data_IF_936016836288
#
_entry.id   IF_936016836288
#
_cell.length_a   1.000
_cell.length_b   1.000
_cell.length_c   1.000
_cell.angle_alpha   90.00
_cell.angle_beta   90.00
_cell.angle_gamma   90.00
#
_symmetry.space_group_name_H-M   'P 1'
#
loop_
_entity.id
_entity.type
_entity.pdbx_description
1 polymer ?
#
# COMPACT_ATOMS: atom_id res chain seq x y z
N UNK A 1 -8.12 2.29 14.26
CA UNK A 1 -8.00 2.00 12.89
C UNK A 1 -8.57 2.38 12.07
N UNK A 2 -10.53 2.18 12.26
CA UNK A 2 -11.64 2.72 11.50
C UNK A 2 -11.88 4.44 10.95
N UNK A 3 -11.45 4.84 12.37
CA UNK A 3 -11.41 6.46 11.58
C UNK A 3 -10.22 7.22 10.47
N UNK A 4 -8.80 6.10 10.79
CA UNK A 4 -7.72 6.29 9.85
C UNK A 4 -8.32 6.02 8.14
N UNK A 5 -9.31 4.69 7.62
CA UNK A 5 -9.75 4.01 7.06
C UNK A 5 -10.74 4.78 6.61
N UNK A 6 -11.55 5.44 6.86
CA UNK A 6 -12.59 6.32 6.46
C UNK A 6 -12.03 8.01 5.87
N UNK A 7 -11.21 8.41 7.23
CA UNK A 7 -10.54 9.80 6.49
C UNK A 7 -9.84 9.39 5.15
N UNK A 8 -9.32 8.31 5.13
CA UNK A 8 -7.79 8.00 3.92
C UNK A 8 -9.15 7.59 2.58
N UNK A 9 -9.94 7.41 3.09
CA UNK A 9 -10.92 7.04 1.82
C UNK A 9 -11.65 8.25 1.28
N UNK A 10 -12.26 9.01 2.18
CA UNK A 10 -13.01 10.38 1.93
C UNK A 10 -11.40 11.42 1.60
N UNK A 11 -10.04 11.56 1.73
CA UNK A 11 -9.24 12.47 1.19
C UNK A 11 -9.22 12.27 -0.39
N UNK A 12 -9.19 11.22 -0.78
CA UNK A 12 -8.73 9.78 -1.91
C UNK A 12 -9.99 10.71 -2.47
N UNK A 13 -10.93 10.52 -2.29
CA UNK A 13 -12.42 11.12 -2.98
C UNK A 13 -12.73 12.62 -3.32
N UNK A 14 -11.79 13.20 -2.46
CA UNK A 14 -11.81 14.68 -2.68
C UNK A 14 -10.40 14.94 -3.25
N UNK A 15 -10.14 14.17 -4.84
CA UNK A 15 -9.25 14.66 -5.51
C UNK A 15 -7.74 14.35 -5.10
N UNK A 16 -7.63 14.50 -3.42
CA UNK A 16 -5.99 14.64 -3.46
C UNK A 16 -5.14 13.38 -4.16
N UNK A 17 -5.83 12.16 -3.96
CA UNK A 17 -5.11 10.86 -4.70
C UNK A 17 -4.63 10.13 -3.10
N UNK A 18 -4.02 8.49 -3.72
CA UNK A 18 -4.16 7.95 -2.71
C UNK A 18 -3.06 8.01 -1.54
N UNK A 19 -1.48 8.63 -1.93
CA UNK A 19 -0.60 9.08 -1.23
C UNK A 19 -1.17 9.75 -0.02
N UNK A 20 -1.25 11.37 -0.69
CA UNK A 20 -2.13 12.17 0.12
C UNK A 20 -3.09 11.87 0.93
N UNK A 21 -3.83 11.25 0.35
CA UNK A 21 -5.37 10.67 1.41
C UNK A 21 -4.60 9.73 2.82
N UNK A 22 -4.00 8.87 2.28
CA UNK A 22 -3.40 8.12 3.33
C UNK A 22 -2.52 8.91 4.15
N UNK A 23 -1.75 9.96 3.94
CA UNK A 23 -1.56 10.65 4.66
C UNK A 23 -1.89 11.82 5.32
N UNK A 24 -3.08 12.19 4.96
CA UNK A 24 -4.18 13.45 5.44
C UNK A 24 -4.66 12.42 6.36
N UNK A 25 -5.12 11.38 6.67
CA UNK A 25 -5.65 10.18 7.35
C UNK A 25 -4.21 10.30 9.19
N UNK A 26 -3.58 9.88 8.71
CA UNK A 26 -2.61 9.24 9.41
C UNK A 26 -2.12 10.34 10.20
N UNK A 27 -1.32 11.80 9.29
CA UNK A 27 -1.02 12.51 9.87
C UNK A 27 -2.08 13.89 10.45
N UNK A 28 -3.06 13.86 9.94
CA UNK A 28 -4.68 14.38 10.50
C UNK A 28 -4.99 13.66 11.55
N UNK A 29 -5.30 12.39 11.93
CA UNK A 29 -5.02 11.76 13.17
C UNK A 29 -4.01 12.08 14.38
N UNK A 30 -3.29 12.19 13.84
CA UNK A 30 -1.54 12.29 14.95
C UNK A 30 -1.72 14.01 15.01
N UNK A 31 -2.46 14.45 14.69
CA UNK A 31 -2.39 16.65 14.55
C UNK A 31 -3.76 16.67 15.82
N UNK A 32 -4.96 15.85 15.41
CA UNK A 32 -5.76 16.28 16.19
C UNK A 32 -5.87 15.38 17.66
N UNK A 33 -5.05 14.34 17.77
CA UNK A 33 -4.69 13.98 19.41
C UNK A 33 -3.57 14.69 19.69
N UNK A 34 -2.44 15.00 19.07
CA UNK A 34 -1.33 15.62 19.92
C UNK A 34 -1.14 16.62 19.59
N UNK A 35 -1.64 17.66 18.56
CA UNK A 35 -1.24 18.65 17.88
C UNK A 35 0.02 18.52 17.23
N UNK A 36 1.17 19.30 18.10
CA UNK A 36 2.15 20.01 17.40
C UNK A 36 3.76 17.86 17.63
N UNK A 37 4.38 18.25 16.73
CA UNK A 37 4.78 18.46 15.65
C UNK A 37 4.55 18.11 14.40
N UNK A 38 3.09 17.47 14.41
CA UNK A 38 2.27 16.67 13.66
C UNK A 38 1.39 17.87 12.36
N UNK A 39 0.72 18.54 13.32
CA UNK A 39 -0.11 19.74 12.70
C UNK A 39 0.79 20.43 11.76
N UNK A 40 2.03 20.64 11.77
CA UNK A 40 3.30 21.39 11.14
C UNK A 40 3.60 20.49 9.75
N UNK A 41 3.23 19.34 9.73
CA UNK A 41 3.77 18.37 8.07
C UNK A 41 2.35 19.26 7.52
N UNK A 42 2.65 19.56 6.27
CA UNK A 42 1.61 19.69 5.36
C UNK A 42 1.21 18.03 4.29
N UNK A 43 0.26 17.69 4.69
CA UNK A 43 -0.04 16.18 4.11
C UNK A 43 -0.10 16.52 2.52
N UNK A 44 -0.07 17.85 1.38
CA UNK A 44 -0.44 17.97 0.44
C UNK A 44 0.91 17.75 -0.09
N UNK A 45 2.12 17.68 0.65
CA UNK A 45 3.41 17.01 -0.19
C UNK A 45 3.27 15.71 -0.63
N UNK A 46 2.44 15.13 -0.22
CA UNK A 46 2.34 13.53 -0.89
C UNK A 46 1.84 13.50 -1.65
N UNK A 47 0.80 14.71 -2.09
CA UNK A 47 0.02 14.66 -3.46
C UNK A 47 1.00 13.84 -4.91
N UNK A 48 1.84 14.26 -4.84
CA UNK A 48 2.86 13.97 -6.34
C UNK A 48 3.39 12.51 -6.16
N UNK A 49 2.42 11.71 -5.00
CA UNK A 49 3.02 10.10 -4.78
C UNK A 49 1.15 9.44 -5.79
N UNK A 50 0.50 10.43 -6.00
CA UNK A 50 -0.51 9.56 -6.96
C UNK A 50 -0.23 9.28 -8.02
N UNK A 51 -1.03 7.87 -8.46
CA UNK A 51 -0.82 6.99 -9.65
C UNK A 51 0.88 6.69 -9.46
N UNK A 52 1.10 6.36 -8.23
CA UNK A 52 2.59 5.34 -8.19
C UNK A 52 3.60 6.46 -8.70
N UNK A 53 3.53 8.22 -7.79
CA UNK A 53 4.10 8.82 -8.29
C UNK A 53 3.89 10.00 -9.64
N UNK A 54 2.92 10.67 -9.73
CA UNK A 54 2.41 11.47 -11.08
C UNK A 54 2.17 10.33 -12.29
N UNK A 55 1.74 8.93 -12.03
CA UNK A 55 1.15 8.09 -12.84
C UNK A 55 2.54 7.09 -13.66
N UNK A 56 3.45 7.28 -12.96
CA UNK A 56 4.81 6.40 -13.86
C UNK A 56 4.34 4.94 -13.07
N UNK A 57 3.14 4.98 -12.56
CA UNK A 57 2.95 3.55 -12.19
C UNK A 57 3.89 2.75 -11.16
N UNK A 58 4.74 3.46 -10.39
CA UNK A 58 5.76 2.75 -9.27
C UNK A 58 5.16 2.20 -8.28
N UNK A 59 5.97 2.47 -7.30
CA UNK A 59 4.82 2.05 -6.08
C UNK A 59 4.12 2.84 -5.67
N UNK A 60 2.69 1.71 -4.84
CA UNK A 60 1.86 2.39 -4.97
C UNK A 60 1.54 3.72 -3.82
N UNK A 61 0.79 4.81 -4.22
CA UNK A 61 0.88 6.07 -3.78
C UNK A 61 0.22 5.74 -2.20
N UNK A 62 -0.62 5.29 -2.09
CA UNK A 62 -1.08 4.17 -0.52
C UNK A 62 0.14 4.19 0.75
N UNK A 63 1.27 2.86 -0.47
CA UNK A 63 1.66 2.87 0.64
C UNK A 63 2.86 4.18 0.92
N UNK A 64 3.00 4.93 -0.06
CA UNK A 64 4.06 5.95 0.56
C UNK A 64 3.67 6.51 1.32
N UNK A 65 2.45 7.12 1.39
CA UNK A 65 1.58 7.69 2.59
C UNK A 65 2.12 7.03 3.96
N UNK A 66 2.04 5.84 3.51
CA UNK A 66 1.77 4.99 4.92
C UNK A 66 3.36 4.73 5.38
N UNK A 67 4.59 4.24 4.76
CA UNK A 67 5.83 4.11 5.05
C UNK A 67 6.44 4.94 5.89
N UNK A 68 6.15 6.85 4.83
CA UNK A 68 6.81 7.84 5.46
C UNK A 68 6.00 7.89 6.99
N UNK A 69 4.80 8.02 7.32
CA UNK A 69 4.22 8.23 8.55
C UNK A 69 4.93 7.54 9.44
N UNK A 70 5.48 5.85 9.28
CA UNK A 70 5.65 5.16 10.25
C UNK A 70 7.20 5.47 10.39
N UNK A 71 7.80 5.86 9.18
CA UNK A 71 9.24 6.05 9.35
C UNK A 71 9.69 7.70 10.12
N UNK A 72 8.36 8.57 10.40
CA UNK A 72 7.66 9.79 11.25
C UNK A 72 7.96 9.43 12.70
N UNK A 73 7.43 8.31 12.97
CA UNK A 73 6.42 7.80 14.47
C UNK A 73 7.40 6.87 15.29
N UNK A 74 7.89 5.98 14.20
CA UNK A 74 8.82 4.64 14.89
C UNK A 74 10.57 4.70 14.85
N UNK A 75 10.69 4.64 16.11
CA UNK A 75 12.50 4.02 15.92
C UNK A 75 13.10 3.83 14.98
N UNK A 76 14.31 4.53 14.05
CA UNK A 76 14.97 3.82 13.26
C UNK A 76 15.14 2.32 12.89
N UNK A 77 15.87 1.63 13.96
CA UNK A 77 15.81 0.22 14.26
C UNK A 77 14.60 -0.13 13.88
N UNK A 78 13.33 -0.20 14.04
CA UNK A 78 11.98 -0.67 14.17
C UNK A 78 11.29 -0.65 13.44
N UNK A 79 11.34 1.01 12.70
CA UNK A 79 10.77 0.89 10.94
C UNK A 79 10.94 -0.52 10.01
N UNK A 80 12.48 -1.06 9.72
CA UNK A 80 12.46 -1.76 8.82
C UNK A 80 11.22 -3.05 8.96
N UNK A 81 11.20 -3.48 10.28
CA UNK A 81 10.12 -4.17 10.39
C UNK A 81 9.07 -4.20 10.06
N UNK A 82 8.54 -2.99 10.88
CA UNK A 82 6.97 -2.62 10.68
C UNK A 82 6.28 -2.24 8.71
N UNK A 83 7.44 -1.72 8.13
CA UNK A 83 7.74 -1.71 7.00
C UNK A 83 6.98 -2.76 5.70
N UNK A 84 8.58 -3.94 5.94
CA UNK A 84 8.43 -5.11 5.24
C UNK A 84 6.98 -6.09 5.46
N UNK A 85 6.67 -5.79 7.16
CA UNK A 85 5.08 -6.46 7.48
C UNK A 85 3.91 -5.79 6.44
N UNK A 86 3.78 -4.53 6.50
CA UNK A 86 2.98 -3.72 6.21
C UNK A 86 2.97 -4.03 4.35
N UNK A 87 4.18 -3.83 3.51
CA UNK A 87 4.52 -4.43 1.90
C UNK A 87 3.83 -5.99 1.48
N UNK A 88 4.60 -6.56 2.53
CA UNK A 88 4.01 -7.80 2.52
C UNK A 88 2.77 -8.12 2.47
N UNK A 89 2.26 -7.86 3.53
CA UNK A 89 0.51 -7.98 3.84
C UNK A 89 -0.23 -7.41 2.78
N UNK A 90 0.41 -6.02 1.82
CA UNK A 90 -0.20 -5.34 0.50
C UNK A 90 -0.20 -6.23 -0.70
N UNK A 91 1.07 -6.83 -0.57
CA UNK A 91 1.07 -7.85 -1.93
C UNK A 91 -0.07 -9.28 -1.95
N UNK A 92 -0.54 -9.59 -0.73
CA UNK A 92 -1.64 -10.74 -0.05
C UNK A 92 -2.67 -10.26 -0.01
N UNK A 93 -3.22 -9.03 0.11
CA UNK A 93 -4.70 -8.51 0.59
C UNK A 93 -5.17 -8.51 -0.83
N UNK A 94 -6.47 -8.92 -0.71
CA UNK A 94 -7.87 -8.98 -1.88
C UNK A 94 -8.42 -7.52 -1.69
N UNK A 95 -8.01 -6.63 -1.89
CA UNK A 95 -8.35 -5.15 -2.07
C UNK A 95 -9.73 -4.60 -3.40
N UNK A 96 -10.42 -3.77 -2.36
CA UNK A 96 -10.39 -2.96 -1.13
C UNK A 96 -11.36 -3.92 -0.46
N UNK A 97 -11.19 -3.80 0.95
CA UNK A 97 -12.20 -4.09 2.29
C UNK A 97 -12.85 -3.75 2.11
N UNK A 98 -12.64 -1.90 2.37
CA UNK A 98 -13.17 -0.50 2.95
C UNK A 98 -13.96 -0.34 1.38
N UNK A 99 -15.31 -0.72 1.08
CA UNK A 99 -15.87 -0.46 -0.06
C UNK A 99 -17.46 0.41 0.59
N UNK A 100 -17.35 1.55 0.84
CA UNK A 100 -18.75 2.45 1.42
C UNK A 100 -19.84 2.71 0.02
N UNK A 101 -19.35 2.36 -1.69
CA UNK A 101 -19.65 1.96 -2.15
C UNK A 101 -20.54 1.27 -2.76
N UNK A 102 -21.74 1.21 -3.13
CA UNK A 102 -22.74 -0.13 -3.52
C UNK A 102 -22.13 -0.72 -5.79
N UNK A 103 -20.93 -0.25 -5.53
CA UNK A 103 -20.29 -0.76 -7.12
C UNK A 103 -19.85 -1.80 -7.31
N UNK A 104 -20.30 -2.59 -7.98
CA UNK A 104 -19.95 -4.00 -8.29
C UNK A 104 -18.25 -4.53 -8.96
N UNK A 105 -17.38 -4.78 -8.10
CA UNK A 105 -16.24 -5.21 -9.32
C UNK A 105 -15.50 -6.52 -8.38
N UNK A 106 -14.84 -7.20 -8.63
CA UNK A 106 -14.20 -8.38 -7.85
C UNK A 106 -13.16 -7.95 -7.78
N UNK A 107 -13.03 -8.09 -6.73
CA UNK A 107 -11.65 -7.71 -5.90
C UNK A 107 -10.36 -8.00 -6.17
N UNK A 108 -9.58 -7.80 -6.31
CA UNK A 108 -8.08 -8.29 -6.31
C UNK A 108 -7.02 -8.66 -5.64
N UNK A 109 -6.23 -9.90 -5.44
CA UNK A 109 -4.66 -9.48 -4.59
C UNK A 109 -3.92 -9.39 -5.95
N UNK A 110 -3.21 -8.25 -5.86
CA UNK A 110 -1.83 -7.72 -6.30
C UNK A 110 -0.65 -8.42 -6.95
N UNK A 111 -0.59 -8.74 -5.81
CA UNK A 111 1.11 -10.07 -5.73
C UNK A 111 1.89 -8.97 -5.72
N UNK A 112 2.33 -7.75 -6.25
CA UNK A 112 3.30 -6.70 -6.02
C UNK A 112 2.77 -5.20 -5.28
N UNK A 113 3.86 -4.53 -4.93
CA UNK A 113 3.72 -3.49 -4.62
C UNK A 113 3.91 -2.31 -5.45
N UNK A 114 4.24 -2.59 -6.59
CA UNK A 114 3.77 -1.69 -7.66
C UNK A 114 2.21 -1.74 -8.22
N UNK A 115 2.25 -0.17 -8.43
CA UNK A 115 0.76 0.28 -8.83
C UNK A 115 0.61 0.55 -10.35
N UNK A 116 1.12 0.22 -10.83
CA UNK A 116 1.25 -0.28 -12.24
C UNK A 116 0.67 -1.86 -12.42
N UNK A 117 1.18 -3.00 -11.81
CA UNK A 117 0.32 -4.25 -11.52
C UNK A 117 -0.73 -4.16 -10.85
N UNK A 118 -0.92 -3.87 -9.71
CA UNK A 118 -2.01 -3.85 -8.92
C UNK A 118 -3.36 -3.32 -9.43
N UNK A 119 -3.20 -1.80 -10.05
CA UNK A 119 -3.94 -1.16 -11.20
C UNK A 119 -4.48 -2.17 -12.53
N UNK A 120 -2.97 -2.74 -12.93
CA UNK A 120 -3.85 -3.30 -14.29
C UNK A 120 -4.42 -4.48 -14.44
N UNK A 121 -4.12 -4.99 -13.38
CA UNK A 121 -4.53 -7.20 -13.09
C UNK A 121 -5.78 -6.53 -12.34
N UNK A 122 -6.50 -5.50 -11.63
CA UNK A 122 -7.63 -5.32 -10.81
C UNK A 122 -8.55 -4.92 -12.34
N UNK A 123 -8.28 -4.21 -12.95
CA UNK A 123 -8.98 -3.70 -14.27
C UNK A 123 -9.04 -4.80 -15.65
N UNK A 124 -8.60 -5.94 -15.93
CA UNK A 124 -8.16 -7.10 -16.69
C UNK A 124 -8.83 -8.16 -15.70
N UNK A 125 -9.07 -8.25 -14.83
CA UNK A 125 -10.14 -9.03 -14.03
C UNK A 125 -11.54 -8.76 -14.03
N UNK A 126 -12.22 -7.62 -13.88
CA UNK A 126 -12.98 -6.80 -14.08
C UNK A 126 -13.67 -6.48 -15.25
N UNK A 127 -12.81 -6.57 -16.45
CA UNK A 127 -13.10 -6.18 -17.96
C UNK A 127 -13.49 -4.76 -17.98
N UNK A 128 -12.06 -4.04 -17.49
CA UNK A 128 -12.51 -2.55 -17.30
C UNK A 128 -11.56 -1.32 -18.17
N UNK A 129 -11.35 -0.65 -18.61
CA UNK A 129 -10.79 0.45 -19.25
C UNK A 129 -10.30 1.48 -17.97
N UNK A 130 -9.04 2.05 -18.12
CA UNK A 130 -7.98 2.65 -17.39
C UNK A 130 -9.17 3.84 -16.82
N UNK A 131 -9.51 4.56 -16.83
CA UNK A 131 -10.44 5.60 -16.70
C UNK A 131 -11.61 5.18 -15.95
N UNK A 132 -12.04 3.88 -15.54
CA UNK A 132 -12.87 3.07 -15.14
C UNK A 132 -13.46 4.03 -13.64
N UNK A 133 -14.69 4.57 -13.26
CA UNK A 133 -15.31 4.79 -12.23
C UNK A 133 -14.87 3.63 -10.73
N UNK A 134 -14.64 2.52 -11.25
CA UNK A 134 -14.44 1.53 -10.18
C UNK A 134 -13.21 1.03 -9.87
N UNK A 135 -11.95 1.47 -11.17
CA UNK A 135 -10.89 1.74 -10.69
C UNK A 135 -10.69 2.86 -9.22
N UNK A 136 -11.33 4.40 -9.71
CA UNK A 136 -11.41 5.33 -8.68
C UNK A 136 -11.95 4.81 -7.44
N UNK A 137 -13.22 4.24 -7.20
CA UNK A 137 -13.22 3.53 -6.10
C UNK A 137 -12.59 2.58 -5.43
N UNK A 138 -12.21 1.66 -6.33
CA UNK A 138 -11.22 0.81 -5.29
C UNK A 138 -9.69 1.08 -4.66
N UNK A 139 -9.14 2.27 -6.13
CA UNK A 139 -7.84 3.16 -5.42
C UNK A 139 -8.16 3.60 -3.35
N UNK A 140 -9.91 4.14 -3.90
CA UNK A 140 -9.96 4.88 -2.49
C UNK A 140 -10.32 4.03 -1.19
N UNK A 141 -10.55 2.78 -1.78
CA UNK A 141 -11.39 2.13 -0.93
C UNK A 141 -10.08 1.38 -0.41
N UNK A 142 -8.60 1.01 -0.98
CA UNK A 142 -7.25 0.64 -0.81
C UNK A 142 -6.59 1.57 0.08
N UNK A 143 -6.82 3.10 -0.06
CA UNK A 143 -5.83 4.33 0.73
C UNK A 143 -6.85 3.76 2.30
N UNK A 144 -7.90 3.06 2.14
CA UNK A 144 -8.74 3.32 3.64
C UNK A 144 -7.90 1.82 4.25
N UNK A 145 -8.20 1.23 3.61
CA UNK A 145 -7.44 -0.19 3.85
C UNK A 145 -6.04 -0.06 4.55
N UNK A 146 -4.91 0.47 3.41
CA UNK A 146 -3.68 0.60 3.99
C UNK A 146 -3.90 1.59 5.23
N UNK A 147 -4.37 2.76 5.31
CA UNK A 147 -4.03 3.66 6.67
C UNK A 147 -4.80 2.85 7.70
N UNK A 148 -5.74 2.19 7.67
CA UNK A 148 -6.31 1.00 9.29
C UNK A 148 -4.88 0.41 9.10
N UNK A 149 -4.21 -0.65 8.67
CA UNK A 149 -3.47 -1.02 8.51
C UNK A 149 -2.13 -0.83 9.43
N UNK A 150 -2.10 0.21 8.67
CA UNK A 150 -0.80 1.20 8.89
C UNK A 150 -1.43 1.46 10.70
N UNK A 151 -2.26 1.56 11.50
CA UNK A 151 -2.74 1.76 12.71
C UNK A 151 -2.38 0.82 13.62
N UNK A 152 -2.96 -0.13 12.94
CA UNK A 152 -3.29 -1.76 13.34
C UNK A 152 -1.81 -2.23 13.71
N UNK A 153 -1.03 -2.31 12.88
CA UNK A 153 0.45 -2.61 12.93
C UNK A 153 1.19 -1.70 14.07
N UNK A 154 0.87 0.07 13.97
CA UNK A 154 1.66 0.65 15.05
C UNK A 154 0.91 0.57 16.35
N UNK A 155 -0.25 0.01 16.18
CA UNK A 155 -0.67 0.09 18.27
C UNK A 155 -0.23 -1.50 18.51
N UNK A 156 0.09 -2.24 17.81
CA UNK A 156 0.29 -3.16 18.14
C UNK A 156 1.78 -3.36 18.11
N UNK A 157 2.65 -2.67 17.62
CA UNK A 157 4.20 -2.23 18.30
C UNK A 157 3.92 -1.36 19.49
N UNK A 158 3.31 -0.32 19.42
CA UNK A 158 3.50 -0.06 21.10
C UNK A 158 3.08 -0.83 22.03
N UNK A 159 2.04 -1.65 21.61
CA UNK A 159 1.34 -2.44 23.05
C UNK A 159 2.23 -3.13 22.38
N UNK A 160 3.58 -3.52 22.54
CA UNK A 160 4.31 -4.90 22.34
C UNK A 160 3.79 -6.28 21.86
N UNK A 161 2.75 -6.24 20.85
CA UNK A 161 2.29 -7.34 20.35
C UNK A 161 2.72 -7.25 18.49
N UNK A 162 3.11 -6.82 18.32
CA UNK A 162 3.43 -6.09 17.16
C UNK A 162 4.85 -7.59 16.53
N UNK A 163 4.30 -8.84 15.60
CA UNK A 163 4.94 -9.80 14.89
C UNK A 163 4.36 -10.10 14.01
N UNK A 164 5.72 -9.95 12.57
CA UNK A 164 5.62 -9.80 11.04
C UNK A 164 5.08 -11.39 10.89
N UNK A 165 3.83 -11.13 10.61
CA UNK A 165 3.53 -12.51 10.08
C UNK A 165 3.63 -13.21 8.20
N UNK A 166 3.64 -11.40 7.59
CA UNK A 166 3.87 -11.64 6.09
C UNK A 166 5.52 -11.54 5.39
N UNK A 167 5.15 -12.78 4.41
CA UNK A 167 6.56 -12.58 3.44
C UNK A 167 6.67 -11.65 2.32
N UNK A 168 7.50 -11.21 1.91
CA UNK A 168 7.04 -11.39 -0.02
C UNK A 168 7.03 -12.51 -0.85
N UNK A 169 5.77 -11.96 -1.28
CA UNK A 169 5.51 -13.44 -2.42
C UNK A 169 6.75 -13.83 -3.60
N UNK A 170 6.72 -14.56 -4.17
CA UNK A 170 6.86 -14.65 -5.19
C UNK A 170 8.68 -14.76 -6.11
N UNK A 171 9.80 -14.59 -4.72
CA UNK A 171 11.01 -14.26 -4.90
C UNK A 171 11.65 -15.25 -4.06
N UNK A 172 10.85 -16.39 -3.24
CA UNK A 172 11.81 -17.29 -2.50
C UNK A 172 12.87 -18.18 -3.61
N UNK A 173 11.86 -18.87 -4.26
CA UNK A 173 12.90 -19.59 -5.15
C UNK A 173 14.26 -18.80 -5.90
N UNK A 174 13.85 -18.15 -6.36
CA UNK A 174 14.50 -17.21 -7.43
C UNK A 174 16.00 -16.78 -6.59
N UNK A 175 15.62 -16.22 -5.37
CA UNK A 175 16.78 -15.74 -4.19
C UNK A 175 17.56 -16.65 -3.90
N UNK A 176 17.32 -18.12 -4.23
CA UNK A 176 18.10 -19.16 -3.43
C UNK A 176 19.33 -19.22 -4.79
N UNK A 177 19.25 -18.72 -5.97
CA UNK A 177 20.49 -18.74 -6.70
C UNK A 177 20.95 -16.90 -7.01
N UNK A 178 19.95 -16.45 -7.38
CA UNK A 178 20.05 -14.78 -7.90
C UNK A 178 20.54 -13.74 -6.73
N UNK A 179 20.55 -14.26 -5.33
CA UNK A 179 21.11 -13.34 -4.30
C UNK A 179 22.00 -12.51 -4.30
N UNK A 180 22.91 -12.75 -5.18
CA UNK A 180 24.04 -11.80 -5.21
C UNK A 180 24.15 -10.89 -6.89
N UNK A 181 22.87 -10.78 -7.84
CA UNK A 181 22.87 -10.37 -9.07
C UNK A 181 21.53 -9.73 -9.34
N UNK A 182 20.72 -9.73 -8.22
CA UNK A 182 19.39 -9.48 -8.29
C UNK A 182 19.12 -7.93 -6.95
N UNK A 183 18.50 -6.93 -6.89
CA UNK A 183 17.85 -5.61 -6.10
C UNK A 183 16.59 -5.76 -5.92
N UNK A 184 16.29 -6.17 -4.62
CA UNK A 184 14.24 -5.81 -4.60
C UNK A 184 14.17 -7.08 -3.80
N UNK A 185 12.72 -7.03 -3.14
CA UNK A 185 11.85 -7.69 -2.78
C UNK A 185 10.45 -7.79 -3.47
N UNK A 186 10.26 -7.08 -4.38
CA UNK A 186 8.87 -7.88 -4.73
C UNK A 186 8.64 -8.82 -5.66
N UNK A 187 7.61 -9.47 -6.17
CA UNK A 187 7.39 -10.52 -6.71
C UNK A 187 8.17 -10.75 -7.83
N UNK A 188 8.90 -11.84 -8.14
CA UNK A 188 9.65 -11.58 -9.37
C UNK A 188 8.56 -12.36 -10.64
N UNK A 189 7.71 -13.69 -10.14
CA UNK A 189 6.77 -14.31 -10.54
C UNK A 189 5.88 -13.13 -12.05
N UNK A 190 5.50 -12.26 -10.81
CA UNK A 190 4.40 -11.42 -11.91
C UNK A 190 4.93 -10.47 -13.42
N UNK A 191 6.27 -10.62 -13.28
CA UNK A 191 7.14 -9.36 -14.38
C UNK A 191 7.76 -10.79 -15.00
N UNK A 192 8.36 -11.68 -14.40
CA UNK A 192 9.50 -12.58 -14.42
C UNK A 192 9.02 -14.22 -15.49
N UNK A 193 7.88 -14.46 -14.58
CA UNK A 193 7.20 -15.56 -15.02
C UNK A 193 7.47 -16.60 -13.98
N UNK A 194 7.00 -18.27 -14.03
CA UNK A 194 7.63 -19.24 -13.52
C UNK A 194 8.58 -19.56 -13.65
N UNK A 195 9.08 -20.28 -12.44
CA UNK A 195 10.33 -20.40 -12.60
C UNK A 195 10.54 -21.89 -14.02
N UNK A 196 9.44 -22.56 -13.95
CA UNK A 196 9.39 -23.89 -15.11
C UNK A 196 9.29 -23.42 -16.14
N UNK A 197 8.86 -22.06 -16.44
CA UNK A 197 8.44 -21.38 -17.73
C UNK A 197 9.29 -20.73 -18.23
N UNK A 198 10.50 -20.20 -17.50
CA UNK A 198 11.64 -19.33 -18.05
C UNK A 198 13.12 -20.34 -17.82
N UNK A 199 13.36 -21.10 -17.09
CA UNK A 199 14.52 -21.77 -17.21
C UNK A 199 14.04 -23.20 -17.59
N UNK A 200 14.72 -23.56 -18.57
CA UNK A 200 15.37 -25.31 -18.55
C UNK A 200 16.31 -25.65 -17.88
N UNK A 201 16.37 -26.15 -16.44
CA UNK A 201 17.30 -26.86 -15.84
C UNK A 201 16.97 -28.42 -15.34
#
# INVERSE_FOLDING_TARGET
>A
PDKAEEMAYNSYKAGNGCAQGVADALLGLAAEEYGAPYSYIPPQMFNVGKGGIVGWGASCGALLGAVFFIGLVAPQEDQAAIVNELMAWYQQASFPYYKPSDMEFKQTVADSTLCHVSVTRFLQENNLEANAPEKAERCGGLSGDVARKTVELLNAYVDNQFTAVHKPQGAETCTTCHSNDHQGKDNCVTCHGEVDEIHDF
#
